data_IF_697543762697
#
_entry.id   IF_697543762697
#
_cell.length_a   1.000
_cell.length_b   1.000
_cell.length_c   1.000
_cell.angle_alpha   90.00
_cell.angle_beta   90.00
_cell.angle_gamma   90.00
#
_symmetry.space_group_name_H-M   'P 1'
#
loop_
_entity.id
_entity.type
_entity.pdbx_description
1 polymer ?
#
# COMPACT_ATOMS: atom_id res chain seq x y z
N UNK A 1 -9.31 -14.62 -2.31
CA UNK A 1 -8.76 -13.30 -1.72
C UNK A 1 -8.52 -12.40 -2.96
N UNK A 2 -9.07 -11.05 -3.46
CA UNK A 2 -8.29 -10.50 -4.20
C UNK A 2 -6.93 -9.63 -3.89
N UNK A 3 -5.54 -9.67 -4.12
CA UNK A 3 -4.62 -8.90 -4.27
C UNK A 3 -4.42 -7.77 -3.63
N UNK A 4 -5.21 -7.36 -4.37
CA UNK A 4 -5.59 -5.82 -4.00
C UNK A 4 -5.95 -5.76 -2.75
N UNK A 5 -6.79 -6.88 -1.88
CA UNK A 5 -7.53 -6.94 -0.51
C UNK A 5 -6.29 -7.50 0.19
N UNK A 6 -5.41 -8.12 -0.18
CA UNK A 6 -4.26 -8.65 0.64
C UNK A 6 -2.89 -7.15 0.54
N UNK A 7 -3.00 -6.76 -0.23
CA UNK A 7 -2.32 -5.47 -0.15
C UNK A 7 -2.71 -4.35 0.95
N UNK A 8 -3.78 -3.83 1.47
CA UNK A 8 -4.86 -3.41 1.93
C UNK A 8 -4.54 -4.03 3.37
N UNK A 9 -4.84 -4.89 4.19
CA UNK A 9 -4.42 -5.11 4.92
C UNK A 9 -3.12 -5.55 5.30
N UNK A 10 -1.89 -5.55 4.55
CA UNK A 10 -0.48 -5.43 5.07
C UNK A 10 0.10 -4.21 5.27
N UNK A 11 -0.87 -3.38 4.11
CA UNK A 11 -0.76 -1.35 4.72
C UNK A 11 -1.29 -1.64 6.20
N UNK A 12 -2.70 -1.66 6.70
CA UNK A 12 -3.31 -1.67 7.32
C UNK A 12 -1.94 -2.10 8.80
N UNK A 13 -2.10 -3.43 8.72
CA UNK A 13 -1.06 -4.07 9.31
C UNK A 13 -0.10 -3.27 9.70
N UNK A 14 0.93 -2.46 8.67
CA UNK A 14 1.98 -1.69 8.92
C UNK A 14 2.02 -0.31 9.37
N UNK A 15 1.07 -0.37 9.73
CA UNK A 15 0.36 1.43 10.24
C UNK A 15 -0.23 2.25 9.22
N UNK A 16 -0.26 1.90 8.03
CA UNK A 16 -0.42 2.93 6.72
C UNK A 16 -1.71 2.76 6.58
N UNK A 17 -2.65 4.23 6.85
CA UNK A 17 -3.70 4.52 6.86
C UNK A 17 -4.12 5.19 5.43
N UNK A 18 -5.47 4.98 4.99
CA UNK A 18 -5.68 5.55 3.48
C UNK A 18 -5.94 7.23 4.04
N UNK A 19 -5.05 8.03 3.26
CA UNK A 19 -4.98 9.26 3.30
C UNK A 19 -6.14 10.45 1.93
N UNK A 20 -5.92 9.87 0.82
CA UNK A 20 -6.37 10.24 -0.34
C UNK A 20 -7.30 8.83 -1.51
N UNK A 21 -8.75 8.64 -1.88
CA UNK A 21 -9.05 7.72 -2.54
C UNK A 21 -9.07 9.00 -3.85
N UNK A 22 -7.97 7.86 -4.58
CA UNK A 22 -7.65 8.63 -6.65
C UNK A 22 -8.78 7.87 -6.96
N UNK A 23 -8.67 8.51 -8.51
CA UNK A 23 -9.56 7.38 -9.60
C UNK A 23 -9.15 6.62 -10.13
N UNK A 24 -7.50 6.59 -10.35
CA UNK A 24 -6.37 5.20 -10.48
C UNK A 24 -6.01 4.77 -9.31
N UNK A 25 -5.12 5.69 -8.24
CA UNK A 25 -4.62 5.01 -7.37
C UNK A 25 -4.90 5.69 -5.95
N UNK A 26 -5.45 4.70 -5.05
CA UNK A 26 -5.65 5.23 -3.80
C UNK A 26 -4.29 5.21 -2.98
N UNK A 27 -3.80 6.53 -2.22
CA UNK A 27 -2.98 6.92 -1.11
C UNK A 27 -3.36 6.68 -0.17
N UNK A 28 -1.69 5.55 0.55
CA UNK A 28 -1.83 5.48 2.19
C UNK A 28 -0.26 5.69 2.58
N UNK A 29 -0.52 6.15 3.70
CA UNK A 29 0.22 7.02 4.40
C UNK A 29 0.77 6.62 5.59
N UNK A 30 1.84 6.65 6.45
CA UNK A 30 2.28 6.34 6.87
C UNK A 30 2.90 7.46 7.87
N UNK A 31 2.68 7.85 9.09
CA UNK A 31 2.98 9.01 9.65
C UNK A 31 4.32 9.12 10.29
N UNK A 32 4.37 7.68 11.00
CA UNK A 32 5.77 7.38 11.41
C UNK A 32 6.94 7.23 10.88
N UNK A 33 6.68 6.47 9.60
CA UNK A 33 7.68 6.47 8.67
C UNK A 33 7.85 7.28 7.75
N UNK A 34 6.54 8.78 7.61
CA UNK A 34 6.47 9.73 7.00
C UNK A 34 6.82 9.09 5.18
N UNK A 35 6.01 8.13 5.16
CA UNK A 35 5.96 7.46 4.50
C UNK A 35 4.51 7.22 3.13
N UNK A 36 4.51 7.67 2.01
CA UNK A 36 3.38 7.32 1.36
C UNK A 36 3.68 6.40 0.02
N UNK A 37 2.64 5.04 0.03
CA UNK A 37 2.59 4.26 -1.07
C UNK A 37 1.13 4.80 -1.59
N UNK A 38 1.35 4.82 -3.12
CA UNK A 38 0.15 4.51 -3.90
C UNK A 38 -0.38 3.36 -4.42
N UNK A 39 -1.35 3.04 -4.22
CA UNK A 39 -2.03 1.26 -4.64
C UNK A 39 -3.03 1.20 -5.72
N UNK A 40 -2.73 0.68 -6.84
CA UNK A 40 -3.49 0.87 -7.63
C UNK A 40 -5.30 0.11 -7.56
N UNK A 41 -5.61 0.83 -8.08
CA UNK A 41 -7.70 0.02 -7.70
C UNK A 41 -7.74 -0.30 -9.33
N UNK A 42 -7.09 -0.69 -10.17
CA UNK A 42 -8.04 -1.24 -11.49
C UNK A 42 -6.42 -2.21 -12.17
N UNK A 43 -6.46 -3.27 -12.40
CA UNK A 43 -5.65 -4.43 -13.04
C UNK A 43 -4.92 -4.70 -11.85
N UNK A 44 -4.53 -4.98 -10.52
CA UNK A 44 -4.20 -5.25 -9.71
C UNK A 44 -3.99 -6.53 -9.75
N UNK A 45 -2.46 -6.98 -9.82
CA UNK A 45 -1.83 -8.32 -9.76
C UNK A 45 -1.08 -9.20 -8.89
N UNK A 46 -0.75 -9.91 -8.82
CA UNK A 46 0.65 -10.40 -7.97
C UNK A 46 1.86 -9.91 -7.63
N UNK A 47 2.40 -9.39 -8.97
CA UNK A 47 3.71 -8.32 -8.79
C UNK A 47 3.49 -6.81 -8.24
N UNK A 48 1.89 -6.10 -8.55
CA UNK A 48 1.65 -5.27 -7.67
C UNK A 48 1.80 -5.32 -6.06
N UNK A 49 1.15 -6.63 -5.90
CA UNK A 49 1.08 -7.38 -4.57
C UNK A 49 2.49 -6.93 -3.77
N UNK A 50 3.99 -7.80 -4.59
CA UNK A 50 4.96 -8.03 -4.01
C UNK A 50 5.47 -6.66 -3.93
N UNK A 51 5.22 -5.78 -5.03
CA UNK A 51 5.71 -4.50 -5.11
C UNK A 51 5.49 -3.72 -3.38
N UNK A 52 4.10 -3.32 -3.24
CA UNK A 52 3.79 -2.73 -2.07
C UNK A 52 4.61 -3.52 -0.60
N UNK A 53 4.69 -4.87 -0.60
CA UNK A 53 4.52 -5.64 0.20
C UNK A 53 6.75 -4.95 0.33
N UNK A 54 7.45 -5.18 -0.75
CA UNK A 54 8.70 -4.72 -0.45
C UNK A 54 8.50 -2.80 0.10
N UNK A 55 7.51 -2.16 -0.83
CA UNK A 55 8.02 -0.64 -0.22
C UNK A 55 7.56 -0.73 0.96
N UNK A 56 6.58 -1.57 2.25
CA UNK A 56 6.29 -1.46 3.41
C UNK A 56 7.48 -1.93 3.74
N UNK A 57 8.31 -2.48 3.48
CA UNK A 57 9.71 -3.41 4.61
C UNK A 57 10.43 -2.30 4.26
N UNK A 58 10.87 -1.44 2.94
CA UNK A 58 11.70 -0.50 2.98
C UNK A 58 11.10 0.98 3.69
N UNK A 59 10.08 0.86 3.77
CA UNK A 59 9.62 2.40 4.52
C UNK A 59 9.73 1.98 6.14
N UNK A 60 9.67 0.45 6.10
CA UNK A 60 9.71 0.33 7.81
C UNK A 60 11.51 0.48 8.27
N UNK A 61 12.70 0.12 7.50
CA UNK A 61 13.62 0.48 7.25
C UNK A 61 14.73 1.74 7.41
N UNK A 62 13.81 2.90 6.95
CA UNK A 62 14.34 3.85 7.15
C UNK A 62 14.14 5.16 8.41
#
# INVERSE_FOLDING_TARGET
MNERMQAIKALEKAGYFLKRHGANHDIYCNIELRCSIPLKRHSFNKNDLRYIQKEIEQGAKK
#
